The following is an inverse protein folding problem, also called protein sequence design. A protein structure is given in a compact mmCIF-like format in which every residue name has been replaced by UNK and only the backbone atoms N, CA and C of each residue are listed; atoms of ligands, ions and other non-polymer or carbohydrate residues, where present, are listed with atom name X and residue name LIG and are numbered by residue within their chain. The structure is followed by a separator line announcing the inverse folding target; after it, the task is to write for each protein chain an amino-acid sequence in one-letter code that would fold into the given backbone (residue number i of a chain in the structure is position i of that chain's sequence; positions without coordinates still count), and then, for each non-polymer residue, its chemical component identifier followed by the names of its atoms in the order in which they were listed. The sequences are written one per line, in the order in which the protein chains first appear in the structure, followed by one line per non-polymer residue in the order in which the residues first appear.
data_IF_109523123601
#
_entry.id   IF_109523123601
#
_cell.length_a   1.000
_cell.length_b   1.000
_cell.length_c   1.000
_cell.angle_alpha   90.00
_cell.angle_beta   90.00
_cell.angle_gamma   90.00
#
_symmetry.space_group_name_H-M   'P 1'
#
loop_
_entity.id
_entity.type
_entity.pdbx_description
1 polymer ?
#
# COMPACT_ATOMS: atom_id res chain seq x y z
N UNK A 1 5.65 -33.04 -58.19
CA UNK A 1 4.67 -33.21 -56.99
C UNK A 1 5.38 -32.36 -55.58
N UNK A 2 4.54 -31.32 -55.13
CA UNK A 2 4.90 -30.80 -53.94
C UNK A 2 5.57 -31.86 -52.94
N UNK A 3 6.81 -31.71 -52.51
CA UNK A 3 7.31 -32.49 -51.04
C UNK A 3 6.33 -32.29 -49.96
N UNK A 4 5.95 -32.65 -49.62
CA UNK A 4 4.69 -32.70 -47.90
C UNK A 4 6.24 -33.26 -47.35
N UNK A 5 7.63 -31.81 -47.24
CA UNK A 5 8.12 -32.44 -45.74
C UNK A 5 7.86 -32.29 -44.44
N UNK A 6 7.21 -33.30 -44.24
CA UNK A 6 6.85 -34.11 -42.73
C UNK A 6 7.02 -33.71 -41.86
N UNK A 7 6.80 -32.59 -40.79
CA UNK A 7 7.07 -32.32 -39.69
C UNK A 7 7.60 -32.92 -38.53
N UNK A 8 9.20 -33.53 -38.75
CA UNK A 8 9.95 -34.13 -37.87
C UNK A 8 8.97 -34.28 -36.56
N UNK A 9 9.19 -35.68 -35.83
CA UNK A 9 8.78 -35.94 -34.06
C UNK A 9 9.30 -34.67 -33.51
N UNK A 10 10.76 -34.62 -33.31
CA UNK A 10 11.81 -33.83 -32.72
C UNK A 10 11.22 -31.93 -32.81
N UNK A 11 10.79 -31.95 -34.15
CA UNK A 11 10.33 -30.44 -34.17
C UNK A 11 8.40 -30.27 -33.29
N UNK A 12 8.50 -31.16 -33.49
CA UNK A 12 6.70 -31.55 -32.65
C UNK A 12 7.22 -31.40 -31.43
N UNK A 13 7.60 -32.00 -30.74
CA UNK A 13 8.36 -32.40 -29.69
C UNK A 13 8.68 -30.99 -28.71
N UNK A 14 9.58 -30.11 -29.81
CA UNK A 14 10.29 -29.15 -29.54
C UNK A 14 9.29 -27.92 -29.40
N UNK A 15 8.42 -27.77 -29.95
CA UNK A 15 7.04 -26.83 -29.96
C UNK A 15 6.38 -27.27 -28.81
N UNK A 16 5.77 -28.24 -28.45
CA UNK A 16 5.08 -28.71 -27.68
C UNK A 16 5.94 -28.17 -26.01
N UNK A 17 7.30 -28.45 -26.19
CA UNK A 17 8.18 -28.27 -25.59
C UNK A 17 7.95 -26.65 -24.75
N UNK A 18 8.56 -25.70 -25.66
CA UNK A 18 8.13 -24.45 -25.49
C UNK A 18 6.94 -24.01 -25.18
N UNK A 19 6.22 -24.28 -26.23
CA UNK A 19 4.88 -24.21 -25.92
C UNK A 19 4.50 -24.46 -24.05
N UNK A 20 4.81 -25.70 -23.54
CA UNK A 20 4.77 -25.96 -21.89
C UNK A 20 5.26 -24.84 -21.45
N UNK A 21 6.71 -24.67 -21.92
CA UNK A 21 7.70 -23.49 -20.80
C UNK A 21 6.83 -22.15 -20.78
N UNK A 22 5.99 -21.69 -21.95
CA UNK A 22 5.29 -20.03 -21.98
C UNK A 22 4.39 -20.34 -21.49
N UNK A 23 3.06 -21.51 -21.13
CA UNK A 23 2.15 -21.71 -20.04
C UNK A 23 2.61 -21.55 -18.69
N UNK A 24 4.10 -22.07 -18.25
CA UNK A 24 4.01 -22.24 -16.61
C UNK A 24 4.81 -20.91 -16.46
N UNK A 25 5.59 -20.09 -17.51
CA UNK A 25 5.74 -18.92 -16.97
C UNK A 25 4.65 -17.74 -17.22
N UNK A 26 3.70 -18.21 -18.24
CA UNK A 26 2.54 -17.24 -18.01
C UNK A 26 1.80 -17.32 -16.64
N UNK A 27 1.56 -18.57 -16.20
CA UNK A 27 0.41 -18.87 -14.93
C UNK A 27 1.30 -17.65 -13.78
N UNK A 28 2.52 -18.57 -13.85
CA UNK A 28 3.44 -18.03 -12.82
C UNK A 28 3.79 -15.64 -12.24
N UNK A 29 3.35 -15.43 -14.14
CA UNK A 29 3.33 -14.23 -14.20
C UNK A 29 1.89 -13.20 -13.62
N UNK A 30 0.90 -14.76 -13.92
CA UNK A 30 -0.76 -14.43 -13.12
C UNK A 30 -0.83 -14.47 -11.86
N UNK A 31 0.08 -15.24 -10.77
CA UNK A 31 -0.47 -15.80 -9.55
C UNK A 31 0.52 -14.39 -9.48
N UNK A 32 1.85 -13.58 -9.50
CA UNK A 32 2.65 -12.99 -9.05
C UNK A 32 1.49 -11.51 -9.49
N UNK A 33 1.17 -11.33 -10.66
CA UNK A 33 -0.13 -10.22 -10.67
C UNK A 33 -1.23 -10.21 -9.69
N UNK A 34 -1.60 -11.33 -9.17
CA UNK A 34 -3.05 -11.53 -8.44
C UNK A 34 -2.59 -11.45 -6.92
N UNK A 35 -1.38 -11.80 -6.64
CA UNK A 35 -0.60 -11.32 -5.27
C UNK A 35 -0.46 -10.59 -4.94
N UNK A 36 0.13 -9.37 -5.78
CA UNK A 36 0.00 -8.21 -5.58
C UNK A 36 -1.23 -7.48 -5.57
N UNK A 37 -2.14 -7.46 -6.56
CA UNK A 37 -3.66 -7.02 -6.46
C UNK A 37 -3.86 -7.46 -5.17
N UNK A 38 -3.78 -8.64 -4.54
CA UNK A 38 -4.25 -8.89 -2.78
C UNK A 38 -3.88 -8.10 -2.19
N UNK A 39 -2.42 -7.88 -2.14
CA UNK A 39 -2.05 -7.17 -1.01
C UNK A 39 -2.14 -5.51 -1.46
N UNK A 40 -2.31 -4.97 -2.38
CA UNK A 40 -3.01 -3.38 -2.72
C UNK A 40 -4.10 -3.38 -2.46
N UNK A 41 -5.04 -4.00 -2.38
CA UNK A 41 -6.53 -3.85 -2.19
C UNK A 41 -6.74 -3.89 -0.60
N UNK A 42 -5.47 -5.02 0.20
CA UNK A 42 -6.03 -4.64 1.27
C UNK A 42 -5.49 -3.29 2.00
N UNK A 43 -4.28 -2.84 1.56
CA UNK A 43 -3.41 -1.46 2.07
C UNK A 43 -5.18 -0.64 2.13
N UNK A 44 -5.36 -0.57 0.57
CA UNK A 44 -6.05 0.06 0.46
C UNK A 44 -7.61 -0.11 1.11
N UNK A 45 -8.03 -1.28 2.00
CA UNK A 45 -8.89 -1.35 2.60
C UNK A 45 -8.43 -0.71 4.09
N UNK A 46 -7.80 -1.28 4.28
CA UNK A 46 -6.87 -0.48 5.65
C UNK A 46 -6.68 1.02 5.72
N UNK A 47 -6.82 1.62 4.72
CA UNK A 47 -6.19 3.20 4.43
C UNK A 47 -8.23 3.95 4.67
N UNK A 48 -9.06 2.75 3.83
CA UNK A 48 -10.28 3.46 4.40
C UNK A 48 -10.53 3.68 5.38
N UNK A 49 -10.71 2.64 5.68
CA UNK A 49 -10.75 2.04 7.25
C UNK A 49 -10.42 3.43 8.72
N UNK A 50 -9.09 3.62 8.33
CA UNK A 50 -8.41 4.32 9.07
C UNK A 50 -9.10 5.92 9.03
N UNK A 51 -9.22 6.43 7.73
CA UNK A 51 -9.90 7.35 7.56
C UNK A 51 -11.42 7.79 7.79
N UNK A 52 -12.34 6.54 7.39
CA UNK A 52 -13.53 6.75 8.30
C UNK A 52 -13.53 6.78 10.26
N UNK A 53 -12.32 6.43 10.31
CA UNK A 53 -12.15 6.40 11.97
C UNK A 53 -12.07 7.54 12.21
N UNK A 54 -11.32 8.64 11.72
CA UNK A 54 -11.41 9.99 11.66
C UNK A 54 -12.27 10.99 11.90
N UNK A 55 -13.12 10.64 10.45
CA UNK A 55 -14.55 11.05 9.90
C UNK A 55 -15.52 10.94 11.13
N UNK A 56 -16.19 9.55 11.72
CA UNK A 56 -16.88 9.09 12.78
C UNK A 56 -16.19 9.59 14.08
N UNK A 57 -14.95 10.52 14.39
CA UNK A 57 -14.23 10.93 15.39
C UNK A 57 -14.50 9.53 16.79
N UNK A 58 -14.06 8.48 15.88
CA UNK A 58 -13.87 7.27 16.97
C UNK A 58 -12.69 7.26 17.76
N UNK A 59 -12.92 6.67 18.83
CA UNK A 59 -11.72 6.80 19.86
C UNK A 59 -10.23 6.36 19.12
N UNK A 60 -9.07 7.23 19.23
CA UNK A 60 -7.90 6.73 18.27
C UNK A 60 -7.05 5.40 19.12
N UNK A 61 -6.00 4.91 18.47
CA UNK A 61 -5.35 3.84 18.45
C UNK A 61 -4.32 4.61 19.62
N UNK A 62 -3.87 6.11 19.49
CA UNK A 62 -2.91 6.70 20.23
C UNK A 62 -3.01 8.00 20.16
N UNK A 63 -2.93 8.75 21.02
CA UNK A 63 -2.89 9.81 21.62
C UNK A 63 -1.88 10.11 22.05
N UNK A 64 -0.87 11.58 21.39
CA UNK A 64 0.32 11.90 22.10
C UNK A 64 0.26 13.38 21.40
N UNK A 65 0.30 14.50 22.83
CA UNK A 65 0.91 15.96 23.13
C UNK A 65 2.24 16.06 22.49
N UNK A 66 2.37 16.92 21.85
CA UNK A 66 3.83 17.54 21.47
C UNK A 66 3.49 18.76 20.85
N UNK A 67 4.79 19.24 21.03
CA UNK A 67 5.27 21.05 20.52
C UNK A 67 5.90 20.46 18.77
N UNK A 68 4.98 20.70 18.29
CA UNK A 68 5.46 21.05 16.71
C UNK A 68 6.53 22.56 16.38
N UNK A 69 7.29 22.43 15.58
CA UNK A 69 8.55 23.28 16.03
C UNK A 69 8.58 23.20 13.83
N UNK A 70 7.79 24.81 13.90
CA UNK A 70 8.17 25.11 12.23
C UNK A 70 9.15 26.04 11.77
N UNK A 71 10.22 25.64 11.46
CA UNK A 71 12.00 26.62 11.23
C UNK A 71 10.75 27.17 9.60
N UNK A 72 10.87 28.48 9.62
CA UNK A 72 10.45 29.27 8.44
C UNK A 72 12.22 30.41 8.46
N UNK A 73 12.78 30.09 7.26
CA UNK A 73 14.32 31.26 7.24
C UNK A 73 14.93 30.62 8.57
N UNK A 74 15.02 31.89 9.45
CA UNK A 74 15.77 32.22 10.28
C UNK A 74 14.68 31.80 11.37
N UNK A 75 13.66 32.01 11.38
CA UNK A 75 12.62 32.02 12.53
C UNK A 75 11.80 30.59 12.73
N UNK A 76 11.95 30.33 14.53
CA UNK A 76 11.46 29.56 14.82
C UNK A 76 10.21 29.58 15.19
N UNK A 77 8.95 28.97 14.72
CA UNK A 77 7.67 29.27 15.46
C UNK A 77 7.24 27.34 16.04
N UNK A 78 6.72 27.59 16.80
CA UNK A 78 6.77 26.88 17.88
C UNK A 78 5.13 26.79 18.68
N UNK A 79 4.19 25.24 18.19
CA UNK A 79 2.90 25.51 18.49
C UNK A 79 2.70 23.62 19.86
N UNK A 80 1.94 24.09 20.77
CA UNK A 80 1.51 22.58 20.85
C UNK A 80 0.59 22.45 20.39
N UNK A 81 0.59 20.90 19.93
CA UNK A 81 -0.48 19.95 19.63
C UNK A 81 -0.56 18.62 19.49
N UNK A 82 -2.18 18.25 19.46
CA UNK A 82 -2.41 16.95 20.00
C UNK A 82 -2.12 16.07 18.58
N UNK A 83 -1.48 14.94 18.25
CA UNK A 83 -1.52 14.31 17.74
C UNK A 83 -2.51 13.02 17.97
N UNK A 84 -3.55 12.56 16.96
CA UNK A 84 -4.01 11.32 17.37
C UNK A 84 -3.54 10.22 15.89
N UNK A 85 -3.37 9.56 16.42
CA UNK A 85 -3.26 8.49 15.87
C UNK A 85 -4.33 7.42 15.48
N UNK A 86 -4.71 7.21 14.15
CA UNK A 86 -6.32 6.51 13.61
C UNK A 86 -5.67 5.28 13.17
N UNK A 87 -6.39 4.21 12.89
CA UNK A 87 -5.89 2.80 11.79
C UNK A 87 -6.88 1.60 12.77
N UNK A 88 -6.23 0.34 11.99
CA UNK A 88 -6.66 -0.90 12.74
C UNK A 88 -5.80 -1.56 13.57
N UNK A 89 -6.29 -1.72 14.71
CA UNK A 89 -5.39 -2.73 16.09
C UNK A 89 -4.99 -3.60 15.75
N UNK A 90 -3.08 -3.81 15.32
CA UNK A 90 -3.09 -4.71 14.29
C UNK A 90 -2.04 -5.63 15.96
N UNK A 91 -2.25 -6.82 15.72
CA UNK A 91 -1.19 -7.65 17.13
C UNK A 91 -0.72 -8.62 15.66
N UNK A 92 -0.26 -8.25 14.64
CA UNK A 92 1.26 -9.41 14.13
C UNK A 92 2.48 -8.75 14.14
N UNK A 93 3.17 -9.23 14.27
CA UNK A 93 4.85 -8.26 14.55
C UNK A 93 4.96 -8.39 13.17
N UNK A 94 6.05 -7.10 12.85
CA UNK A 94 6.47 -6.96 11.31
C UNK A 94 5.94 -6.45 10.58
N UNK A 95 5.17 -6.22 10.32
CA UNK A 95 3.86 -5.41 9.34
C UNK A 95 3.39 -4.10 9.58
N UNK A 96 4.03 -3.21 8.75
CA UNK A 96 3.31 -1.92 8.28
C UNK A 96 2.35 -1.62 8.09
N UNK A 97 1.09 -1.07 8.80
CA UNK A 97 -0.14 -0.75 8.66
C UNK A 97 -0.35 0.84 8.11
N UNK A 98 -1.13 1.56 7.36
CA UNK A 98 -1.11 2.22 7.27
C UNK A 98 -2.10 3.05 8.30
N UNK A 99 -1.29 4.08 8.85
CA UNK A 99 -2.25 5.00 9.94
C UNK A 99 -2.82 6.59 9.02
N UNK A 100 -3.92 6.71 9.90
CA UNK A 100 -3.97 8.74 9.42
C UNK A 100 -4.24 9.35 11.04
N UNK A 101 -2.94 10.23 10.39
CA UNK A 101 -2.98 11.10 11.74
C UNK A 101 -3.86 12.40 11.76
N UNK A 102 -4.82 12.64 12.83
CA UNK A 102 -5.11 13.50 12.68
C UNK A 102 -4.25 14.68 13.50
N UNK A 103 -4.48 15.71 13.13
CA UNK A 103 -3.38 16.63 14.34
C UNK A 103 -4.07 18.32 14.69
N UNK A 104 -4.47 18.40 16.07
CA UNK A 104 -5.36 19.53 16.28
C UNK A 104 -4.35 19.87 17.05
N UNK A 105 -4.31 21.61 17.00
CA UNK A 105 -3.31 22.85 17.14
C UNK A 105 -4.15 24.17 17.82
N UNK A 106 -3.46 24.98 18.30
CA UNK A 106 -4.58 26.02 19.14
C UNK A 106 -4.59 27.32 17.96
N UNK A 107 -5.75 27.93 17.41
CA UNK A 107 -5.74 28.63 16.91
C UNK A 107 -5.04 30.04 17.14
N UNK A 108 -4.35 30.78 16.59
CA UNK A 108 -3.48 31.76 17.31
C UNK A 108 -4.52 33.04 17.31
N UNK A 109 -4.95 33.55 18.84
CA UNK A 109 -5.73 34.72 17.99
C UNK A 109 -5.22 35.89 17.59
N UNK A 110 -6.34 36.07 16.19
CA UNK A 110 -5.60 37.21 15.30
C UNK A 110 -5.38 38.42 16.23
N UNK A 111 -3.89 39.04 16.40
CA UNK A 111 -4.20 40.24 16.83
C UNK A 111 -5.00 41.62 16.50
N UNK A 112 -5.92 41.59 17.41
CA UNK A 112 -6.91 42.79 16.95
C UNK A 112 -6.33 43.97 16.33
#
# INVERSE_FOLDING_TARGET
MKSNDGFTLIESLAAWTILLIAVTIFLKCLGMAHSSLGKGTVMRKQYMTALECVELEKEPLRTKETKLRFKINNNTISMDAVIMEYGMSWTGEGETSPVTLKVIGPVPKSRE
#
